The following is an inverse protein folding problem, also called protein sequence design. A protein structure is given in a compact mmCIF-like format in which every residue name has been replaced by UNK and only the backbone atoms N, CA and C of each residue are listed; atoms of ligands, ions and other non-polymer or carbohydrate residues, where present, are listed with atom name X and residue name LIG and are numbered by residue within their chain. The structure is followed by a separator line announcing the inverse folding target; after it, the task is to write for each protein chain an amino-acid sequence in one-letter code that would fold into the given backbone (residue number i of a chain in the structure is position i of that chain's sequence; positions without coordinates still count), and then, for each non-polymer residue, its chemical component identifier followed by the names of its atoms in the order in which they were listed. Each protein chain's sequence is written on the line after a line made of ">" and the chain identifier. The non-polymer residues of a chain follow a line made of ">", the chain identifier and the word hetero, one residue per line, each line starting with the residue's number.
data_IF_394311391628
#
_entry.id   IF_394311391628
#
_cell.length_a   1.000
_cell.length_b   1.000
_cell.length_c   1.000
_cell.angle_alpha   90.00
_cell.angle_beta   90.00
_cell.angle_gamma   90.00
#
_symmetry.space_group_name_H-M   'P 1'
#
loop_
_entity.id
_entity.type
_entity.pdbx_description
1 polymer ?
#
# COMPACT_ATOMS: atom_id res chain seq x y z
N UNK A 1 -22.58 0.34 -13.10
CA UNK A 1 -20.96 -0.93 -13.24
C UNK A 1 -20.18 -1.18 -11.98
N UNK A 2 -19.98 -0.25 -11.41
CA UNK A 2 -18.61 -0.66 -10.23
C UNK A 2 -19.18 -0.95 -9.08
N UNK A 3 -20.41 -1.15 -8.55
CA UNK A 3 -20.67 -1.68 -7.69
C UNK A 3 -21.32 -3.26 -8.24
N UNK A 4 -21.58 -3.64 -9.54
CA UNK A 4 -21.70 -4.96 -9.89
C UNK A 4 -20.09 -5.88 -9.54
N UNK A 5 -19.16 -5.23 -10.06
CA UNK A 5 -17.76 -5.67 -10.20
C UNK A 5 -17.44 -6.20 -8.66
N UNK A 6 -17.29 -5.04 -7.64
CA UNK A 6 -17.21 -5.13 -5.76
C UNK A 6 -18.15 -6.67 -5.83
N UNK A 7 -19.13 -6.68 -5.85
CA UNK A 7 -20.10 -7.64 -5.54
C UNK A 7 -20.04 -9.04 -5.91
N UNK A 8 -19.14 -8.67 -7.28
CA UNK A 8 -18.31 -10.28 -8.12
C UNK A 8 -17.40 -10.67 -6.86
N UNK A 9 -16.13 -9.65 -6.88
CA UNK A 9 -15.37 -9.68 -6.42
C UNK A 9 -15.25 -10.43 -5.13
N UNK A 10 -16.62 -9.77 -4.11
CA UNK A 10 -17.03 -10.50 -2.36
C UNK A 10 -17.55 -11.57 -2.54
N UNK A 11 -18.08 -11.82 -3.72
CA UNK A 11 -19.11 -13.46 -4.08
C UNK A 11 -17.67 -14.95 -4.02
N UNK A 12 -16.90 -14.51 -5.09
CA UNK A 12 -15.80 -14.98 -5.51
C UNK A 12 -14.71 -15.11 -4.53
N UNK A 13 -14.36 -14.15 -3.49
CA UNK A 13 -13.67 -14.27 -2.30
C UNK A 13 -14.39 -15.26 -1.51
N UNK A 14 -15.53 -14.85 -0.97
CA UNK A 14 -16.37 -15.62 -0.30
C UNK A 14 -15.98 -17.40 -0.66
N UNK A 15 -16.67 -17.63 -2.04
CA UNK A 15 -16.63 -18.72 -2.26
C UNK A 15 -15.13 -19.60 -2.19
N UNK A 16 -13.96 -18.71 -2.62
CA UNK A 16 -12.38 -19.04 -2.85
C UNK A 16 -12.27 -19.48 -1.03
N UNK A 17 -13.13 -18.55 -0.08
CA UNK A 17 -12.21 -18.77 1.65
C UNK A 17 -13.77 -20.22 1.84
N UNK A 18 -15.07 -20.44 1.45
CA UNK A 18 -16.08 -21.50 2.09
C UNK A 18 -14.96 -22.74 1.43
N UNK A 19 -14.85 -22.86 -0.04
CA UNK A 19 -13.86 -24.07 -0.69
C UNK A 19 -12.80 -23.81 0.22
N UNK A 20 -11.85 -23.71 0.26
CA UNK A 20 -10.37 -23.76 1.22
C UNK A 20 -10.84 -24.32 2.41
N UNK A 21 -11.53 -23.39 3.40
CA UNK A 21 -11.86 -24.48 4.89
C UNK A 21 -12.96 -25.96 4.34
N UNK A 22 -13.37 -25.71 3.36
CA UNK A 22 -14.16 -27.23 3.49
C UNK A 22 -12.85 -28.41 3.28
N UNK A 23 -12.59 -27.93 2.25
CA UNK A 23 -11.44 -29.04 1.37
C UNK A 23 -10.29 -29.05 2.71
N UNK A 24 -10.01 -28.09 3.19
CA UNK A 24 -8.78 -28.29 4.67
C UNK A 24 -9.41 -29.25 5.72
N UNK A 25 -10.70 -28.72 6.26
CA UNK A 25 -11.68 -29.72 7.05
C UNK A 25 -11.52 -31.10 6.63
N UNK A 26 -11.53 -31.32 5.59
CA UNK A 26 -11.75 -32.83 5.36
C UNK A 26 -10.70 -33.70 5.41
N UNK A 27 -9.41 -33.06 5.72
CA UNK A 27 -7.96 -33.41 5.81
C UNK A 27 -7.87 -33.94 7.56
N UNK A 28 -8.41 -32.90 8.26
CA UNK A 28 -8.21 -33.18 9.49
C UNK A 28 -8.72 -34.25 10.23
N UNK A 29 -9.83 -35.25 10.05
CA UNK A 29 -9.51 -36.59 10.47
C UNK A 29 -8.74 -37.18 10.16
N UNK A 30 -7.98 -37.64 9.28
CA UNK A 30 -6.52 -38.16 8.57
C UNK A 30 -5.78 -37.71 9.53
N UNK A 31 -5.43 -36.62 9.38
CA UNK A 31 -4.26 -35.91 10.89
C UNK A 31 -3.86 -35.86 12.11
N UNK A 32 -5.62 -36.18 12.75
CA UNK A 32 -5.95 -36.81 14.24
C UNK A 32 -5.92 -38.31 14.04
N UNK A 33 -6.01 -38.69 13.12
CA UNK A 33 -5.79 -40.47 13.21
C UNK A 33 -4.19 -40.91 13.28
N UNK A 34 -3.68 -40.30 12.13
CA UNK A 34 -2.03 -40.07 12.13
C UNK A 34 -1.11 -39.64 13.20
N UNK A 35 -1.43 -38.51 13.96
CA UNK A 35 -1.06 -38.21 15.27
C UNK A 35 -1.41 -38.84 16.41
N UNK A 36 -2.76 -39.47 16.20
CA UNK A 36 -2.88 -40.40 17.76
C UNK A 36 -2.12 -41.33 17.66
N UNK A 37 -1.67 -42.19 16.23
CA UNK A 37 -1.16 -43.60 16.14
C UNK A 37 0.22 -43.37 16.60
N UNK A 38 0.99 -42.19 15.91
CA UNK A 38 2.36 -41.80 16.87
C UNK A 38 2.38 -41.62 17.80
N UNK A 39 1.44 -41.03 18.55
CA UNK A 39 1.41 -40.88 20.05
C UNK A 39 1.89 -42.07 20.71
N UNK A 40 0.72 -42.95 19.83
CA UNK A 40 0.85 -44.64 20.78
C UNK A 40 2.11 -45.76 19.96
N UNK A 41 3.61 -44.82 19.41
CA UNK A 41 4.84 -45.41 19.63
C UNK A 41 4.60 -46.14 17.93
N UNK A 42 3.60 -45.93 17.24
CA UNK A 42 4.03 -46.55 15.77
C UNK A 42 4.83 -45.65 14.78
N UNK A 43 5.66 -46.75 14.32
CA UNK A 43 6.95 -45.70 13.15
C UNK A 43 6.07 -44.49 12.43
N UNK A 44 6.48 -43.62 12.64
CA UNK A 44 6.06 -42.19 11.71
C UNK A 44 6.83 -42.28 10.67
N UNK A 45 6.19 -41.60 9.83
CA UNK A 45 6.79 -41.55 8.36
C UNK A 45 6.52 -39.74 8.20
N UNK A 46 7.80 -38.64 8.05
CA UNK A 46 7.58 -37.53 8.15
C UNK A 46 6.95 -36.90 7.21
N UNK A 47 7.29 -37.55 5.91
CA UNK A 47 6.60 -36.60 4.58
C UNK A 47 4.89 -37.35 4.73
N UNK A 48 4.63 -38.26 5.19
CA UNK A 48 2.87 -38.43 5.17
C UNK A 48 2.48 -37.06 6.13
N UNK A 49 2.91 -37.17 7.69
CA UNK A 49 2.44 -35.98 8.19
C UNK A 49 2.82 -34.88 7.49
N UNK A 50 3.49 -34.23 6.69
CA UNK A 50 3.84 -33.20 6.34
C UNK A 50 2.90 -33.31 5.05
N UNK A 51 2.44 -33.64 4.56
CA UNK A 51 1.51 -33.57 3.48
C UNK A 51 0.06 -33.44 4.04
N UNK A 52 -0.39 -34.13 5.16
CA UNK A 52 -1.50 -33.70 5.71
C UNK A 52 -1.60 -32.50 6.34
N UNK A 53 -0.09 -31.97 6.93
CA UNK A 53 -0.37 -30.40 7.55
C UNK A 53 -0.27 -29.71 6.54
N UNK A 54 0.82 -29.83 5.71
CA UNK A 54 0.09 -29.21 4.29
C UNK A 54 -1.62 -28.79 3.63
N UNK A 55 -2.20 -30.09 3.37
CA UNK A 55 -3.41 -30.15 2.71
C UNK A 55 -4.73 -29.56 3.86
N UNK A 56 -4.49 -29.17 5.67
CA UNK A 56 -4.96 -29.06 6.61
C UNK A 56 -4.88 -27.71 6.36
N UNK A 57 -3.37 -26.98 6.80
CA UNK A 57 -3.69 -25.67 6.56
C UNK A 57 -3.17 -24.73 5.31
N UNK A 58 -2.74 -25.14 4.40
CA UNK A 58 -2.38 -24.45 3.34
C UNK A 58 -4.50 -24.31 2.81
N UNK A 59 -5.64 -24.44 2.33
CA UNK A 59 -6.35 -24.59 2.30
C UNK A 59 -7.21 -23.25 3.15
N UNK A 60 -6.97 -23.64 4.40
CA UNK A 60 -7.63 -23.04 5.52
C UNK A 60 -6.83 -21.55 5.70
N UNK A 61 -5.37 -21.51 5.83
CA UNK A 61 -5.20 -20.08 6.17
C UNK A 61 -5.72 -19.53 4.73
N UNK A 62 -5.37 -19.30 3.35
CA UNK A 62 -6.28 -18.91 2.50
C UNK A 62 -7.20 -18.28 3.00
N UNK A 63 -8.22 -19.39 3.14
CA UNK A 63 -9.66 -19.00 3.13
C UNK A 63 -9.74 -17.60 5.12
N UNK A 64 -9.29 -18.00 5.58
CA UNK A 64 -8.94 -17.08 6.27
C UNK A 64 -8.33 -15.84 5.82
N UNK A 65 -7.48 -15.86 5.21
CA UNK A 65 -6.52 -14.54 5.05
C UNK A 65 -7.61 -13.71 3.98
N UNK A 66 -8.55 -14.38 3.27
CA UNK A 66 -9.29 -13.92 2.07
C UNK A 66 -10.50 -13.22 2.93
N UNK A 67 -11.12 -13.82 3.69
CA UNK A 67 -11.86 -13.38 4.58
C UNK A 67 -11.48 -12.39 5.78
N UNK A 68 -10.44 -12.03 6.36
CA UNK A 68 -10.09 -11.30 6.92
C UNK A 68 -9.85 -9.71 6.08
N UNK A 69 -8.85 -9.71 4.97
CA UNK A 69 -8.65 -8.62 4.44
C UNK A 69 -9.86 -8.25 3.56
N UNK A 70 -11.29 -9.06 3.08
CA UNK A 70 -12.20 -8.59 2.98
C UNK A 70 -12.79 -7.70 3.72
N UNK A 71 -12.81 -8.55 5.36
CA UNK A 71 -13.79 -7.63 5.98
C UNK A 71 -13.28 -6.25 6.26
N UNK A 72 -12.04 -6.36 6.65
CA UNK A 72 -11.05 -5.41 6.75
C UNK A 72 -11.12 -4.11 5.35
N UNK A 73 -10.73 -4.83 4.21
CA UNK A 73 -11.21 -3.85 3.12
C UNK A 73 -12.45 -2.90 3.03
N UNK A 74 -13.94 -3.73 3.25
CA UNK A 74 -14.81 -3.78 3.69
C UNK A 74 -15.24 -2.67 4.83
N UNK A 75 -14.87 -2.54 5.86
CA UNK A 75 -14.52 -1.87 6.94
C UNK A 75 -14.00 -0.22 6.90
N UNK A 76 -12.85 -0.45 6.20
CA UNK A 76 -12.34 0.61 5.99
C UNK A 76 -13.10 1.36 5.02
N UNK A 77 -13.26 1.11 4.02
CA UNK A 77 -14.38 1.82 2.94
C UNK A 77 -15.42 2.36 3.52
N UNK A 78 -15.78 1.90 4.29
CA UNK A 78 -17.15 2.24 5.12
C UNK A 78 -16.52 3.08 6.20
N UNK A 79 -15.59 3.54 6.93
CA UNK A 79 -15.44 4.41 7.49
C UNK A 79 -14.81 5.64 6.64
N UNK A 80 -14.14 5.95 5.57
CA UNK A 80 -14.03 6.48 4.82
C UNK A 80 -15.12 7.34 4.37
N UNK A 81 -16.08 6.13 3.69
CA UNK A 81 -17.39 6.75 3.32
C UNK A 81 -18.72 7.43 4.22
N UNK A 82 -18.27 7.39 5.64
CA UNK A 82 -19.12 7.82 6.80
C UNK A 82 -18.36 8.90 6.95
N UNK A 83 -16.85 9.26 6.74
CA UNK A 83 -16.45 10.63 7.15
C UNK A 83 -16.49 11.37 5.64
N UNK A 84 -16.78 10.77 4.65
CA UNK A 84 -17.15 12.07 3.20
C UNK A 84 -18.84 12.30 3.44
N UNK A 85 -19.64 11.77 3.98
CA UNK A 85 -21.18 11.92 4.18
C UNK A 85 -20.75 13.54 5.51
N UNK A 86 -20.17 12.85 6.59
CA UNK A 86 -20.21 13.67 7.62
C UNK A 86 -18.67 15.42 7.15
N UNK A 87 -18.12 15.21 5.89
CA UNK A 87 -17.82 16.27 5.91
C UNK A 87 -17.43 16.37 4.26
N UNK A 88 -18.56 16.34 3.33
CA UNK A 88 -18.41 16.70 2.05
C UNK A 88 -17.77 17.68 1.36
N UNK A 89 -17.70 18.80 1.79
CA UNK A 89 -16.89 19.65 1.54
C UNK A 89 -15.27 20.07 1.77
N UNK A 90 -14.76 19.24 2.60
CA UNK A 90 -13.53 19.02 3.47
C UNK A 90 -12.98 17.91 3.12
N UNK A 91 -12.29 17.55 1.96
CA UNK A 91 -11.78 16.42 1.32
C UNK A 91 -10.58 16.13 2.10
N UNK A 92 -10.09 16.91 2.73
CA UNK A 92 -9.03 17.14 3.39
C UNK A 92 -9.65 15.99 4.86
N UNK A 93 -10.47 16.10 5.47
CA UNK A 93 -11.09 15.64 6.50
C UNK A 93 -11.50 13.99 6.32
N UNK A 94 -11.70 13.11 5.35
CA UNK A 94 -11.98 12.29 5.00
C UNK A 94 -10.65 11.06 5.42
N UNK A 95 -9.64 11.72 5.32
CA UNK A 95 -8.18 10.56 5.76
C UNK A 95 -8.26 11.08 7.39
N UNK A 96 -7.82 10.17 8.10
CA UNK A 96 -7.66 10.24 9.57
C UNK A 96 -6.19 11.34 9.93
N UNK A 97 -5.33 10.70 9.49
CA UNK A 97 -4.20 11.27 9.57
C UNK A 97 -3.98 12.90 9.63
N UNK A 98 -4.41 13.76 8.57
CA UNK A 98 -4.60 14.97 8.14
C UNK A 98 -5.63 15.54 9.00
N UNK A 99 -7.13 14.34 9.82
CA UNK A 99 -8.23 15.65 10.00
C UNK A 99 -7.36 15.38 11.81
N UNK A 100 -6.49 14.46 12.28
CA UNK A 100 -5.66 15.11 13.31
C UNK A 100 -4.99 15.92 13.32
N UNK A 101 -4.10 16.76 12.17
CA UNK A 101 -2.86 17.31 12.24
C UNK A 101 -1.94 16.54 12.38
N UNK A 102 -1.97 15.61 12.67
CA UNK A 102 -0.42 14.54 12.61
C UNK A 102 -0.36 13.36 11.63
N UNK A 103 0.62 13.64 10.70
CA UNK A 103 0.64 12.48 9.87
C UNK A 103 1.84 11.54 10.50
N UNK A 104 1.40 10.46 10.48
CA UNK A 104 2.61 9.24 11.28
C UNK A 104 2.76 8.26 9.82
N UNK A 105 3.94 8.37 9.82
CA UNK A 105 4.12 7.28 8.95
C UNK A 105 4.30 6.38 9.73
N UNK A 106 3.64 5.18 9.80
CA UNK A 106 3.55 4.01 10.49
C UNK A 106 3.36 3.06 9.91
N UNK A 107 4.18 2.36 9.57
CA UNK A 107 4.13 1.19 8.62
C UNK A 107 4.28 0.13 9.91
N UNK A 108 3.35 0.08 11.06
CA UNK A 108 3.20 -0.85 12.11
C UNK A 108 2.45 -2.09 11.76
N UNK A 109 1.54 -1.46 10.38
CA UNK A 109 0.22 -2.38 10.76
C UNK A 109 0.99 -3.13 9.10
N UNK A 110 1.40 -2.59 8.17
CA UNK A 110 1.91 -3.55 6.50
C UNK A 110 3.27 -4.15 7.43
N UNK A 111 4.09 -4.09 8.31
CA UNK A 111 4.86 -4.69 9.06
C UNK A 111 4.62 -6.02 9.50
N UNK A 112 3.57 -5.87 10.81
CA UNK A 112 2.22 -6.77 11.25
C UNK A 112 1.75 -7.54 9.89
N UNK A 113 1.35 -7.53 9.11
CA UNK A 113 0.75 -7.91 8.36
C UNK A 113 1.47 -8.74 7.09
N UNK A 114 2.85 -8.20 6.99
CA UNK A 114 3.87 -8.69 6.41
C UNK A 114 4.33 -10.37 7.50
N UNK A 115 4.72 -9.71 8.26
CA UNK A 115 4.96 -11.05 9.38
C UNK A 115 4.07 -12.28 9.64
N UNK A 116 2.90 -11.73 9.69
CA UNK A 116 1.59 -12.96 10.04
C UNK A 116 1.71 -13.29 8.43
N UNK A 117 1.79 -12.92 7.04
CA UNK A 117 1.72 -13.49 5.81
C UNK A 117 2.85 -14.16 5.27
N UNK A 118 4.39 -13.77 5.98
CA UNK A 118 5.83 -14.25 6.28
C UNK A 118 5.18 -16.12 7.38
N UNK A 119 5.04 -15.92 7.78
CA UNK A 119 5.05 -17.31 8.85
C UNK A 119 3.87 -17.95 8.27
N UNK A 120 2.68 -17.47 8.06
CA UNK A 120 1.87 -18.32 7.01
C UNK A 120 2.02 -19.21 6.20
N UNK A 121 2.96 -18.06 5.46
CA UNK A 121 3.44 -18.84 3.64
C UNK A 121 4.63 -20.11 4.40
N UNK A 122 5.25 -19.48 5.58
CA UNK A 122 6.47 -20.75 6.16
C UNK A 122 5.51 -22.08 6.20
N UNK A 123 4.31 -22.33 6.97
CA UNK A 123 3.87 -22.45 7.80
C UNK A 123 3.04 -23.83 6.58
N UNK A 124 2.86 -23.29 5.28
CA UNK A 124 2.79 -24.06 4.34
C UNK A 124 3.82 -24.55 3.21
N UNK A 125 5.01 -23.61 2.98
CA UNK A 125 5.41 -23.79 2.31
C UNK A 125 6.68 -24.99 3.04
N UNK A 126 6.86 -25.09 4.10
CA UNK A 126 7.88 -26.09 4.89
C UNK A 126 7.82 -27.39 4.68
N UNK A 127 6.47 -27.63 5.48
CA UNK A 127 6.03 -29.00 5.40
C UNK A 127 5.71 -29.59 3.91
N UNK A 128 5.49 -28.75 2.88
CA UNK A 128 5.31 -29.09 1.13
C UNK A 128 6.52 -29.61 0.87
N UNK A 129 7.51 -29.11 1.17
CA UNK A 129 9.08 -29.12 0.90
C UNK A 129 9.69 -30.32 1.62
N UNK A 130 9.61 -31.09 2.84
CA UNK A 130 9.49 -31.56 3.79
C UNK A 130 9.08 -32.62 2.51
N UNK A 131 7.57 -32.71 2.50
CA UNK A 131 6.80 -33.62 1.47
C UNK A 131 7.75 -34.20 -0.20
N UNK A 132 7.71 -32.92 -0.75
CA UNK A 132 8.25 -33.22 -1.58
C UNK A 132 9.72 -33.84 -1.99
N UNK A 133 10.58 -33.40 -0.79
CA UNK A 133 12.04 -34.31 -0.81
C UNK A 133 12.45 -35.61 -0.41
N UNK A 134 10.86 -36.15 -0.11
CA UNK A 134 10.71 -37.39 0.48
C UNK A 134 10.39 -38.73 -0.76
N UNK A 135 9.91 -37.95 -2.04
CA UNK A 135 9.44 -37.72 -3.26
C UNK A 135 10.54 -38.72 -4.49
N UNK A 136 11.41 -38.39 -4.30
CA UNK A 136 12.91 -38.74 -5.34
C UNK A 136 14.02 -37.47 -5.20
N UNK A 137 14.01 -36.33 -5.00
CA UNK A 137 15.18 -35.67 -5.09
C UNK A 137 15.37 -34.76 -3.89
N UNK A 138 15.50 -35.25 -3.23
CA UNK A 138 16.13 -34.01 -1.74
C UNK A 138 16.64 -32.91 -2.14
N UNK A 139 18.00 -32.90 -2.83
CA UNK A 139 18.87 -31.82 -2.88
C UNK A 139 18.16 -30.63 -3.58
N UNK A 140 17.13 -31.23 -5.06
CA UNK A 140 16.96 -29.75 -5.04
C UNK A 140 15.82 -28.85 -4.05
N UNK A 141 15.31 -29.74 -4.11
CA UNK A 141 13.93 -29.28 -2.75
C UNK A 141 14.84 -28.56 -1.68
N UNK A 142 15.88 -29.35 -1.44
CA UNK A 142 16.33 -28.44 -0.09
C UNK A 142 17.29 -27.08 -0.72
N UNK A 143 17.89 -27.52 -1.90
CA UNK A 143 18.47 -25.50 -2.52
C UNK A 143 17.08 -24.60 -2.55
N UNK A 144 15.76 -25.37 -3.31
CA UNK A 144 14.53 -24.06 -3.22
C UNK A 144 14.36 -23.42 -1.66
N UNK A 145 14.36 -24.56 -0.88
CA UNK A 145 13.58 -24.12 0.88
C UNK A 145 15.01 -22.94 0.76
N UNK A 146 16.18 -23.49 0.79
CA UNK A 146 17.40 -22.78 1.33
C UNK A 146 17.31 -21.36 0.55
N UNK A 147 16.63 -21.23 -0.97
CA UNK A 147 16.70 -20.21 -1.56
C UNK A 147 15.13 -19.04 -0.98
N UNK A 148 14.30 -19.65 -0.71
CA UNK A 148 12.94 -19.45 0.28
C UNK A 148 13.50 -18.21 1.20
N UNK A 149 14.19 -19.69 2.44
CA UNK A 149 14.45 -18.88 3.27
C UNK A 149 15.81 -17.80 3.45
N UNK A 150 16.53 -17.41 2.65
CA UNK A 150 17.77 -16.73 2.10
C UNK A 150 16.76 -15.42 1.88
N UNK A 151 15.91 -15.52 0.72
CA UNK A 151 15.27 -15.01 0.11
C UNK A 151 14.19 -13.87 1.44
N UNK A 152 13.47 -14.66 2.65
CA UNK A 152 12.74 -14.24 3.68
C UNK A 152 13.95 -13.67 4.69
N UNK A 153 14.71 -14.12 4.87
CA UNK A 153 16.09 -13.43 5.60
C UNK A 153 16.26 -11.81 5.10
N UNK A 154 16.66 -11.66 3.74
CA UNK A 154 16.64 -10.35 3.16
C UNK A 154 15.43 -9.65 3.33
N UNK A 155 14.20 -10.46 2.59
CA UNK A 155 13.35 -9.21 3.41
C UNK A 155 13.16 -8.68 4.34
N UNK A 156 13.17 -9.79 5.57
CA UNK A 156 13.02 -9.10 7.26
C UNK A 156 14.02 -8.21 7.52
N UNK A 157 15.16 -8.45 6.82
CA UNK A 157 16.39 -7.37 6.98
C UNK A 157 15.79 -5.87 6.32
N UNK A 158 15.49 -6.05 5.22
CA UNK A 158 14.96 -4.99 4.18
C UNK A 158 13.45 -4.10 4.93
N UNK A 159 12.63 -4.70 5.69
CA UNK A 159 11.77 -4.44 6.76
C UNK A 159 12.33 -3.65 8.23
N UNK A 160 13.51 -4.53 8.52
CA UNK A 160 13.85 -4.15 9.69
C UNK A 160 14.45 -2.64 9.54
N UNK A 161 15.46 -2.17 8.34
CA UNK A 161 15.68 -1.39 8.26
C UNK A 161 15.16 -0.32 7.96
N UNK A 162 14.11 -0.42 7.19
CA UNK A 162 13.05 1.14 7.17
C UNK A 162 11.77 0.81 8.22
N UNK A 163 11.86 0.18 9.07
CA UNK A 163 11.74 0.24 10.65
C UNK A 163 11.42 1.28 10.92
N UNK A 164 12.96 1.73 11.64
CA UNK A 164 13.48 2.98 11.98
C UNK A 164 13.19 4.16 12.17
N UNK A 165 13.20 4.31 10.12
CA UNK A 165 12.40 5.51 9.73
C UNK A 165 11.02 5.76 9.26
N UNK A 166 10.54 4.77 9.58
CA UNK A 166 9.36 4.36 9.15
C UNK A 166 8.30 4.69 11.12
N UNK A 167 8.82 5.53 11.84
CA UNK A 167 8.37 6.20 12.67
C UNK A 167 8.01 7.55 13.01
N UNK A 168 9.17 8.28 12.05
CA UNK A 168 8.21 9.77 11.79
C UNK A 168 7.15 10.39 11.79
N UNK A 169 7.04 11.04 12.09
CA UNK A 169 5.48 12.02 11.82
C UNK A 169 5.57 13.59 11.08
N UNK A 170 4.80 13.95 10.91
CA UNK A 170 4.75 15.56 10.74
C UNK A 170 3.34 15.85 11.45
N UNK A 171 4.02 16.75 12.34
CA UNK A 171 2.49 17.78 12.82
C UNK A 171 2.35 18.72 11.39
N UNK A 172 1.05 19.32 11.84
CA UNK A 172 0.43 20.13 10.71
C UNK A 172 0.33 21.32 11.45
N UNK A 173 0.64 22.37 11.38
CA UNK A 173 0.23 23.62 12.08
C UNK A 173 -0.59 24.20 11.41
N UNK A 174 -0.39 24.29 9.81
CA UNK A 174 -1.45 24.56 8.82
C UNK A 174 -2.12 23.60 8.18
N UNK A 175 -4.14 23.94 8.27
CA UNK A 175 -4.68 22.69 8.05
C UNK A 175 -5.69 22.59 7.45
N UNK A 176 -5.95 22.65 6.02
CA UNK A 176 -5.46 22.25 4.86
C UNK A 176 -4.30 23.37 4.72
N UNK A 177 -2.87 22.50 4.02
CA UNK A 177 -2.55 23.79 3.45
C UNK A 177 -2.75 24.74 2.50
N UNK A 178 -2.99 25.74 2.20
CA UNK A 178 -4.08 26.95 1.36
C UNK A 178 -3.13 27.18 -0.39
N UNK A 179 -3.16 26.80 -1.11
CA UNK A 179 -2.66 27.03 -2.75
C UNK A 179 -2.47 28.50 -2.23
N UNK A 180 -1.40 29.66 -3.32
CA UNK A 180 -0.92 30.55 -2.72
C UNK A 180 -0.45 30.83 -0.96
N UNK A 181 -1.30 30.36 -0.15
CA UNK A 181 -1.04 30.77 1.07
C UNK A 181 0.40 29.25 1.48
N UNK A 182 0.94 30.11 3.00
CA UNK A 182 1.97 29.02 3.37
C UNK A 182 1.47 28.18 3.89
N UNK A 183 2.02 27.10 4.19
CA UNK A 183 2.64 25.65 4.46
C UNK A 183 3.16 25.50 5.76
N UNK A 184 3.02 25.44 7.19
CA UNK A 184 3.54 25.22 8.31
C UNK A 184 3.49 23.67 8.82
N UNK A 185 4.67 22.94 9.49
CA UNK A 185 4.43 21.79 10.53
C UNK A 185 6.43 21.61 10.91
N UNK A 186 6.37 20.27 11.57
CA UNK A 186 7.28 19.99 12.40
C UNK A 186 7.47 18.59 11.69
N UNK A 187 8.21 18.31 11.64
CA UNK A 187 8.86 16.79 11.06
C UNK A 187 9.62 16.21 12.45
N UNK A 188 9.17 15.23 13.13
CA UNK A 188 9.88 14.52 14.29
C UNK A 188 10.13 13.39 13.67
N UNK A 189 11.50 13.03 13.88
CA UNK A 189 12.54 12.03 13.32
C UNK A 189 12.64 11.07 14.69
N UNK A 190 12.58 10.24 14.81
CA UNK A 190 12.72 9.31 16.52
C UNK A 190 14.17 8.67 15.92
N UNK A 191 15.12 9.55 15.72
CA UNK A 191 16.12 8.82 15.82
C UNK A 191 17.24 10.20 16.44
N UNK A 192 18.34 10.32 16.58
CA UNK A 192 19.43 11.57 17.12
C UNK A 192 19.67 11.49 15.93
N UNK A 193 20.00 12.58 15.20
CA UNK A 193 20.81 13.01 14.36
C UNK A 193 21.66 14.17 14.83
N UNK A 194 23.27 13.68 14.40
CA UNK A 194 24.29 14.44 15.03
C UNK A 194 23.79 16.51 14.26
N UNK A 195 24.12 17.13 15.78
CA UNK A 195 24.32 18.41 15.23
C UNK A 195 25.23 18.98 14.34
N UNK A 196 24.77 20.05 13.20
CA UNK A 196 25.15 20.54 12.03
C UNK A 196 25.22 19.30 11.08
N UNK A 197 24.73 18.26 11.02
CA UNK A 197 24.37 17.47 9.96
C UNK A 197 22.99 18.35 9.19
N UNK A 198 23.26 18.58 7.97
CA UNK A 198 22.57 18.96 6.81
C UNK A 198 21.08 18.26 6.30
N UNK A 199 20.08 18.68 5.96
CA UNK A 199 19.18 18.06 5.82
C UNK A 199 18.35 18.53 4.56
N UNK A 200 17.83 18.08 3.56
CA UNK A 200 17.17 18.39 2.35
C UNK A 200 15.68 17.89 2.72
N UNK A 201 15.34 19.20 2.71
CA UNK A 201 13.54 18.99 3.14
C UNK A 201 12.89 19.93 1.34
N UNK A 202 12.23 18.91 0.82
CA UNK A 202 11.37 19.36 -0.17
C UNK A 202 9.83 19.13 -0.34
N UNK A 203 9.36 20.46 -0.65
CA UNK A 203 7.97 19.94 -0.99
C UNK A 203 7.73 20.11 -2.20
N UNK A 204 7.04 19.12 -2.68
CA UNK A 204 6.80 18.55 -4.26
C UNK A 204 5.65 17.90 -4.16
N UNK A 205 5.04 18.56 -5.68
CA UNK A 205 3.72 18.40 -5.92
C UNK A 205 3.92 17.29 -7.43
N UNK A 206 3.89 16.20 -7.47
CA UNK A 206 3.81 15.18 -8.48
C UNK A 206 1.60 14.91 -8.90
N UNK A 207 2.40 15.06 -10.38
CA UNK A 207 0.98 14.96 -11.12
C UNK A 207 1.13 13.32 -12.26
N UNK A 208 0.11 12.94 -11.58
CA UNK A 208 0.17 11.57 -12.14
C UNK A 208 -1.31 11.42 -13.02
N UNK A 209 -1.10 11.39 -14.46
CA UNK A 209 -2.10 11.78 -15.43
C UNK A 209 -2.18 9.86 -16.06
N UNK A 210 -3.36 9.39 -15.76
CA UNK A 210 -3.68 8.05 -16.35
C UNK A 210 -4.58 8.07 -17.56
N UNK A 211 -4.44 7.65 -18.40
CA UNK A 211 -5.08 7.46 -19.65
C UNK A 211 -5.82 6.07 -19.81
N UNK A 212 -7.32 6.10 -20.23
CA UNK A 212 -7.74 4.97 -20.98
C UNK A 212 -8.21 4.93 -21.84
N UNK A 213 -7.87 4.18 -22.76
CA UNK A 213 -8.42 4.29 -24.13
C UNK A 213 -9.11 3.15 -24.02
N UNK A 214 -10.58 3.57 -24.38
CA UNK A 214 -12.07 2.74 -24.64
C UNK A 214 -11.41 2.03 -25.63
N UNK A 215 -11.30 0.74 -26.06
CA UNK A 215 -11.36 0.12 -27.31
C UNK A 215 -12.43 0.68 -28.26
N UNK A 216 -12.46 0.58 -29.55
CA UNK A 216 -13.53 1.39 -30.10
C UNK A 216 -14.36 -0.07 -30.00
N UNK A 217 -15.71 0.06 -29.80
CA UNK A 217 -16.80 -0.43 -29.81
C UNK A 217 -17.71 -0.87 -31.40
N UNK A 218 -16.66 0.11 -32.52
CA UNK A 218 -17.24 -0.33 -33.68
C UNK A 218 -16.11 -1.76 -34.05
N UNK A 219 -16.78 -2.83 -33.42
CA UNK A 219 -16.79 -3.87 -34.27
C UNK A 219 -16.60 -3.72 -35.77
N UNK A 220 -15.41 -3.18 -36.56
CA UNK A 220 -15.33 -3.38 -37.81
C UNK A 220 -15.64 -5.05 -37.90
N UNK A 221 -16.79 -5.09 -39.18
CA UNK A 221 -17.17 -6.11 -39.12
C UNK A 221 -15.91 -7.14 -39.95
N UNK A 222 -15.24 -6.81 -40.14
CA UNK A 222 -13.68 -7.26 -41.25
C UNK A 222 -12.88 -8.60 -40.13
N UNK A 223 -13.21 -7.76 -37.90
CA UNK A 223 -12.39 -9.06 -37.70
C UNK A 223 -13.07 -10.23 -37.04
N UNK A 224 -14.62 -9.76 -37.28
CA UNK A 224 -15.58 -10.92 -37.10
C UNK A 224 -15.29 -12.18 -38.56
N UNK A 225 -15.16 -11.19 -39.32
CA UNK A 225 -14.68 -13.02 -40.75
C UNK A 225 -13.49 -13.32 -40.58
N UNK A 226 -12.98 -12.09 -40.25
CA UNK A 226 -10.78 -13.30 -39.35
C UNK A 226 -10.63 -14.00 -38.54
N UNK A 227 -11.81 -14.49 -37.46
CA UNK A 227 -11.51 -15.21 -36.44
C UNK A 227 -10.44 -15.00 -35.59
N UNK A 228 -9.66 -14.17 -35.81
CA UNK A 228 -8.52 -14.04 -35.15
C UNK A 228 -8.49 -13.30 -33.71
N UNK A 229 -8.39 -14.33 -32.75
CA UNK A 229 -8.52 -13.42 -31.48
C UNK A 229 -6.87 -12.71 -30.79
N UNK A 230 -7.60 -11.31 -31.54
CA UNK A 230 -6.33 -10.14 -31.11
C UNK A 230 -6.51 -10.16 -30.03
N UNK A 231 -5.61 -10.26 -28.78
CA UNK A 231 -5.71 -9.93 -27.68
C UNK A 231 -6.59 -8.35 -27.32
N UNK A 232 -7.18 -7.98 -26.98
CA UNK A 232 -7.72 -6.71 -26.11
C UNK A 232 -6.93 -6.18 -25.21
N UNK A 233 -5.58 -6.35 -25.12
CA UNK A 233 -5.63 -5.59 -24.01
C UNK A 233 -5.07 -3.87 -24.29
N UNK A 234 -6.48 -3.63 -23.74
CA UNK A 234 -6.65 -1.93 -23.90
C UNK A 234 -5.24 -1.13 -22.56
N UNK A 235 -4.43 -0.72 -23.36
CA UNK A 235 -3.20 -0.16 -22.72
C UNK A 235 -3.30 0.86 -21.57
N UNK A 236 -3.58 1.13 -20.79
CA UNK A 236 -3.18 2.03 -19.64
C UNK A 236 -2.10 2.31 -19.21
N UNK A 237 -2.02 3.77 -19.81
CA UNK A 237 -0.48 4.28 -19.80
C UNK A 237 -0.92 5.39 -18.44
N UNK A 238 0.01 5.07 -17.43
CA UNK A 238 0.16 6.07 -16.09
C UNK A 238 1.26 6.92 -16.33
N UNK A 239 1.68 8.46 -16.97
CA UNK A 239 2.74 9.17 -16.90
C UNK A 239 2.84 9.56 -14.96
N UNK A 240 3.62 9.98 -14.33
CA UNK A 240 4.01 10.97 -13.34
C UNK A 240 4.86 11.74 -13.57
N UNK A 241 4.87 12.97 -13.53
CA UNK A 241 5.51 14.67 -13.62
C UNK A 241 5.49 15.27 -12.23
N UNK A 242 6.83 15.79 -11.83
CA UNK A 242 6.74 16.91 -11.03
C UNK A 242 6.22 17.75 -11.63
N UNK A 243 5.62 18.81 -10.78
CA UNK A 243 4.90 19.98 -11.56
C UNK A 243 5.67 20.90 -10.63
N UNK A 244 6.02 20.88 -9.14
CA UNK A 244 6.64 21.80 -8.68
C UNK A 244 7.20 20.91 -7.82
N UNK A 245 8.38 21.82 -7.28
CA UNK A 245 9.68 21.42 -5.97
C UNK A 245 10.09 22.64 -5.70
N UNK A 246 9.99 23.15 -4.31
CA UNK A 246 10.76 24.03 -3.55
C UNK A 246 11.60 22.80 -2.25
N UNK A 247 12.92 23.27 -2.61
CA UNK A 247 13.66 22.41 -1.58
C UNK A 247 14.45 23.70 -0.79
N UNK A 248 14.29 23.09 0.73
CA UNK A 248 15.28 23.82 1.90
C UNK A 248 16.33 22.79 2.26
N UNK A 249 17.09 23.79 2.58
CA UNK A 249 18.22 23.05 3.54
C UNK A 249 18.89 23.82 4.81
N UNK A 250 17.86 22.84 6.12
CA UNK A 250 17.98 22.99 7.40
C UNK A 250 19.33 21.86 7.78
N UNK A 251 20.10 23.31 8.39
CA UNK A 251 21.05 22.60 9.54
C UNK A 251 20.41 21.95 11.13
N UNK A 252 20.76 20.63 11.10
CA UNK A 252 20.13 20.09 12.49
C UNK A 252 20.76 21.13 13.65
N UNK A 253 19.40 21.95 14.29
CA UNK A 253 20.08 22.13 15.71
C UNK A 253 19.39 21.80 16.78
N UNK A 254 20.44 21.20 17.83
CA UNK A 254 20.08 20.43 18.39
C UNK A 254 18.56 21.13 19.03
N UNK A 255 17.30 20.94 19.18
CA UNK A 255 16.44 21.77 19.91
C UNK A 255 15.67 21.66 21.23
N UNK A 256 16.55 20.48 21.69
CA UNK A 256 16.07 20.25 23.04
C UNK A 256 17.12 18.84 23.93
N UNK A 257 18.03 18.95 25.01
CA UNK A 257 18.62 18.27 25.46
C UNK A 257 18.01 16.84 25.78
N UNK A 258 16.57 16.97 26.00
CA UNK A 258 15.95 15.80 26.72
C UNK A 258 15.13 14.69 26.20
N UNK A 259 14.83 15.22 24.31
CA UNK A 259 14.17 14.36 23.69
C UNK A 259 15.07 13.49 22.77
N UNK A 260 15.49 12.31 22.53
CA UNK A 260 15.68 11.46 21.66
C UNK A 260 15.44 11.38 20.20
N UNK A 261 14.70 12.45 19.88
CA UNK A 261 14.13 13.04 18.67
C UNK A 261 14.43 13.88 18.09
N UNK A 262 14.70 14.41 16.81
CA UNK A 262 15.00 15.50 15.97
C UNK A 262 13.84 15.90 15.75
N UNK A 263 13.81 17.01 15.74
CA UNK A 263 12.71 18.20 14.79
C UNK A 263 13.09 18.47 14.05
N UNK A 264 12.28 18.61 13.33
CA UNK A 264 13.00 19.78 11.65
C UNK A 264 11.75 20.63 11.36
N UNK A 265 11.66 21.80 11.79
CA UNK A 265 10.93 22.74 11.31
C UNK A 265 10.62 22.99 9.90
N UNK A 266 9.18 22.78 9.16
CA UNK A 266 9.39 22.85 8.15
C UNK A 266 8.10 24.02 7.57
N UNK A 267 8.56 24.83 6.56
CA UNK A 267 8.26 26.12 5.93
C UNK A 267 8.24 26.19 4.93
N UNK A 268 7.46 26.49 3.93
CA UNK A 268 6.87 26.52 2.70
C UNK A 268 6.36 27.88 1.74
N UNK A 269 6.28 28.62 1.08
CA UNK A 269 5.50 29.33 0.33
C UNK A 269 4.72 28.64 -0.83
N UNK A 270 4.23 28.17 -1.14
CA UNK A 270 2.71 27.45 -2.12
C UNK A 270 2.47 28.78 -3.21
N UNK A 271 3.10 28.56 -4.55
CA UNK A 271 2.30 29.39 -5.44
C UNK A 271 0.73 29.24 -5.68
N UNK A 272 0.39 30.28 -6.02
CA UNK A 272 -1.39 30.40 -6.38
C UNK A 272 -1.41 29.45 -7.10
N UNK A 273 -0.95 29.52 -8.48
CA UNK A 273 -1.11 28.50 -9.65
C UNK A 273 -1.24 27.45 -9.75
N UNK A 274 -1.16 26.38 -8.55
CA UNK A 274 -0.98 24.67 -8.32
C UNK A 274 -1.89 24.20 -8.34
N UNK A 275 -2.05 23.24 -8.96
CA UNK A 275 -3.47 22.14 -8.64
C UNK A 275 -3.56 21.60 -7.35
N UNK A 276 -5.29 21.27 -6.51
CA UNK A 276 -5.02 20.75 -5.06
C UNK A 276 -4.77 19.37 -5.04
N UNK A 277 -4.69 19.02 -3.98
CA UNK A 277 -4.08 17.69 -3.65
C UNK A 277 -5.41 16.66 -4.00
N UNK A 278 -5.61 16.00 -4.97
CA UNK A 278 -6.23 14.48 -4.99
C UNK A 278 -6.94 14.82 -6.61
N UNK A 279 -7.95 13.95 -7.11
CA UNK A 279 -8.43 14.20 -8.55
C UNK A 279 -8.60 15.46 -8.84
N UNK A 280 -7.82 16.05 -9.92
CA UNK A 280 -8.67 17.47 -10.66
C UNK A 280 -10.26 17.20 -11.64
N UNK A 281 -10.43 18.01 -11.36
CA UNK A 281 -11.01 18.47 -12.55
C UNK A 281 -10.91 18.42 -13.96
N UNK A 282 -11.35 18.16 -14.60
CA UNK A 282 -10.65 18.10 -16.36
C UNK A 282 -11.34 19.59 -16.50
N UNK A 283 -10.40 20.09 -16.53
CA UNK A 283 -10.49 21.31 -17.18
C UNK A 283 -10.58 20.95 -18.87
N UNK A 284 -12.03 21.72 -19.40
CA UNK A 284 -12.76 21.14 -20.20
C UNK A 284 -11.11 21.39 -21.41
N UNK A 285 -10.73 20.73 -21.85
CA UNK A 285 -9.12 20.82 -22.35
C UNK A 285 -9.68 20.37 -23.94
N UNK A 286 -9.82 21.62 -25.00
CA UNK A 286 -9.73 22.27 -26.25
C UNK A 286 -9.68 20.47 -26.89
N UNK A 287 -10.67 20.17 -27.39
CA UNK A 287 -11.54 19.75 -29.10
C UNK A 287 -11.08 17.92 -28.60
N UNK A 288 -10.36 17.54 -27.73
CA UNK A 288 -10.46 16.18 -27.09
C UNK A 288 -11.29 15.09 -27.50
N UNK A 289 -11.43 14.42 -28.60
CA UNK A 289 -12.99 13.65 -28.89
C UNK A 289 -13.57 13.29 -27.35
N UNK A 290 -14.67 12.92 -27.07
CA UNK A 290 -15.25 11.97 -25.67
C UNK A 290 -14.89 10.86 -25.53
N UNK A 291 -13.89 10.25 -26.26
CA UNK A 291 -13.49 8.67 -26.02
C UNK A 291 -12.53 8.51 -25.10
N UNK A 292 -11.45 9.43 -24.90
CA UNK A 292 -10.45 9.68 -24.12
C UNK A 292 -10.34 10.23 -22.90
N UNK A 293 -10.60 9.40 -21.50
CA UNK A 293 -10.71 9.72 -20.81
C UNK A 293 -9.29 9.72 -19.81
N UNK A 294 -9.11 10.78 -19.61
CA UNK A 294 -8.13 11.48 -18.91
C UNK A 294 -8.30 11.26 -17.63
N UNK A 295 -7.75 10.83 -15.89
CA UNK A 295 -7.80 11.34 -15.12
C UNK A 295 -6.42 11.49 -14.61
N UNK A 296 -6.36 12.77 -14.13
CA UNK A 296 -5.27 13.89 -13.75
C UNK A 296 -5.31 13.87 -11.91
N UNK A 297 -4.14 13.10 -11.39
CA UNK A 297 -4.20 13.02 -9.70
C UNK A 297 -2.87 13.93 -9.69
N UNK A 298 -3.49 14.71 -8.61
CA UNK A 298 -2.14 15.53 -8.14
C UNK A 298 -2.09 15.14 -6.51
N UNK A 299 -0.49 14.64 -6.26
CA UNK A 299 0.08 14.18 -4.93
C UNK A 299 1.18 15.32 -4.46
N UNK A 300 0.72 15.58 -3.22
CA UNK A 300 1.50 17.00 -2.60
C UNK A 300 2.43 16.02 -1.26
N UNK A 301 3.95 16.44 -1.36
CA UNK A 301 3.90 15.58 -0.48
C UNK A 301 5.79 16.37 0.38
N UNK A 302 5.78 16.21 1.33
CA UNK A 302 6.62 16.45 2.05
C UNK A 302 8.10 15.77 2.05
N UNK A 303 8.85 15.62 1.57
CA UNK A 303 10.01 15.20 1.43
C UNK A 303 11.15 15.38 2.40
N UNK A 304 11.88 14.44 3.34
CA UNK A 304 13.02 14.73 4.03
C UNK A 304 14.16 13.74 3.65
N UNK A 305 15.29 14.46 3.12
CA UNK A 305 16.11 13.23 2.84
C UNK A 305 17.73 14.05 3.32
N UNK A 306 18.68 12.88 3.68
CA UNK A 306 19.86 13.61 3.83
C UNK A 306 21.07 13.96 3.11
N UNK A 307 21.40 14.73 3.15
CA UNK A 307 22.46 15.40 2.08
C UNK A 307 23.68 14.53 1.81
N UNK A 308 24.25 14.11 2.25
CA UNK A 308 24.90 12.87 2.57
C UNK A 308 24.69 12.05 1.24
N UNK A 309 25.45 11.98 0.04
CA UNK A 309 24.59 10.97 -1.08
C UNK A 309 25.19 9.22 -0.66
N UNK A 310 25.76 8.79 0.04
CA UNK A 310 25.70 7.67 0.77
C UNK A 310 24.13 6.94 1.29
N UNK A 311 24.01 8.33 2.13
CA UNK A 311 22.85 7.76 3.04
C UNK A 311 21.02 7.54 2.13
N UNK A 312 20.66 6.50 1.48
CA UNK A 312 19.59 6.45 0.48
C UNK A 312 18.36 6.80 1.25
N UNK A 313 18.06 7.03 2.78
CA UNK A 313 17.25 7.40 3.44
C UNK A 313 16.19 8.65 3.15
N UNK A 314 14.91 8.17 2.97
CA UNK A 314 13.80 9.48 2.67
C UNK A 314 12.88 8.95 3.31
N UNK A 315 12.03 10.51 4.04
CA UNK A 315 10.97 9.93 4.69
C UNK A 315 10.12 10.96 3.63
N UNK A 316 8.72 10.51 3.05
CA UNK A 316 7.57 10.87 2.41
C UNK A 316 6.39 11.33 3.31
N UNK A 317 5.62 12.71 3.39
CA UNK A 317 4.64 12.64 3.97
C UNK A 317 3.52 13.36 3.08
N UNK A 318 2.35 12.42 3.00
CA UNK A 318 1.66 13.12 1.62
C UNK A 318 0.86 14.33 2.57
N UNK A 319 0.59 15.48 2.43
CA UNK A 319 0.23 16.42 3.02
C UNK A 319 -0.96 17.20 1.87
N UNK A 320 -1.85 17.23 2.89
CA UNK A 320 -3.25 18.43 2.31
C UNK A 320 -3.04 19.59 1.78
N UNK A 321 -2.79 19.74 0.61
CA UNK A 321 -2.83 21.24 -0.11
C UNK A 321 -3.81 20.95 -0.49
N UNK A 322 -4.99 22.39 -0.61
CA UNK A 322 -6.28 22.50 -1.49
C UNK A 322 -6.32 24.41 -1.80
N UNK A 323 -7.18 24.56 -3.19
CA UNK A 323 -7.36 25.46 -3.32
C UNK A 323 -9.06 26.01 -2.70
N UNK A 324 -8.48 26.70 -1.52
CA UNK A 324 -10.11 27.47 -0.85
C UNK A 324 -10.68 28.62 -1.43
N UNK A 325 -9.84 29.22 -2.56
CA UNK A 325 -10.02 30.46 -2.86
C UNK A 325 -11.54 30.42 -3.73
N UNK A 326 -12.09 29.85 -4.09
CA UNK A 326 -13.27 29.53 -5.03
C UNK A 326 -14.32 28.86 -3.78
N UNK A 327 -14.28 28.71 -2.78
CA UNK A 327 -15.20 28.23 -1.79
C UNK A 327 -16.05 29.30 -1.21
N UNK A 328 -15.36 30.50 -0.52
CA UNK A 328 -15.53 31.70 -0.42
C UNK A 328 -17.04 32.07 -0.83
N UNK A 329 -16.73 32.62 -1.61
CA UNK A 329 -17.64 32.88 -2.75
C UNK A 329 -19.24 32.31 -2.59
N UNK A 330 -19.43 31.30 -2.42
CA UNK A 330 -20.67 30.52 -2.58
C UNK A 330 -21.35 30.69 -0.83
N UNK A 331 -20.71 31.36 -0.44
CA UNK A 331 -21.56 31.35 0.95
C UNK A 331 -22.46 32.91 1.62
N UNK A 332 -22.61 33.56 0.49
CA UNK A 332 -23.18 35.24 0.52
C UNK A 332 -24.44 34.91 -0.55
N UNK A 333 -24.55 34.16 -1.49
CA UNK A 333 -25.87 34.34 -2.31
C UNK A 333 -27.05 33.08 -1.28
#
# INVERSE_FOLDING_TARGET
>A
MPRLIEVAICVFAQCVCVLGILIGLGFVTPLLKYATSAIQGQPWHAGELARLIALVCGPVLVGLFTFVGLAWHLWSSQVTRQRMRQYPDQPWMWQVDWAEKSIRLSNHKTLWVTIIASALYGLVVVPMGIYFASLKNATLVYLFLGAVGCFLLIFFRLLWVNRCWNRSSIQLETLPGVIGGRFEGAVTIPELIPEGTVMRIALRCDMTRSTRSSPDGREDLVDMVTGMERSRNGQSSSLTQTIYEDIRQLTVTRTSLESAATVLPVSFQIPGKLPSSGKQPLLASDGLSHRTRINDYCDWRVQVRHEQKSDLREIIFEVPIFDLGNAAISKHD
#
